data_IF_445657686353
#
_entry.id   IF_445657686353
#
_cell.length_a   1.000
_cell.length_b   1.000
_cell.length_c   1.000
_cell.angle_alpha   90.00
_cell.angle_beta   90.00
_cell.angle_gamma   90.00
#
_symmetry.space_group_name_H-M   'P 1'
#
loop_
_entity.id
_entity.type
_entity.pdbx_description
1 polymer ?
#
# COMPACT_ATOMS: atom_id res chain seq x y z
N UNK A 1 18.92 6.56 21.67
CA UNK A 1 19.68 5.49 20.52
C UNK A 1 18.58 5.99 19.72
N UNK A 2 18.75 5.40 18.43
CA UNK A 2 18.15 5.76 17.30
C UNK A 2 17.89 3.94 16.40
N UNK A 3 17.38 4.41 15.42
CA UNK A 3 16.94 3.19 14.91
C UNK A 3 17.73 2.74 13.22
N UNK A 4 18.06 2.24 13.10
CA UNK A 4 18.90 1.69 11.35
C UNK A 4 17.43 1.58 10.58
N UNK A 5 17.37 2.39 9.52
CA UNK A 5 16.26 2.29 8.59
C UNK A 5 16.72 2.13 7.30
N UNK A 6 16.29 0.73 6.28
CA UNK A 6 15.80 0.70 5.50
C UNK A 6 14.99 0.90 4.77
N UNK A 7 15.04 1.55 3.55
CA UNK A 7 13.53 1.73 2.74
C UNK A 7 13.66 1.12 1.11
N UNK A 8 12.88 -0.11 1.12
CA UNK A 8 13.02 -0.75 0.08
C UNK A 8 11.79 0.22 -1.38
N UNK A 9 12.37 -0.15 -2.29
CA UNK A 9 11.75 0.51 -3.30
C UNK A 9 11.67 2.13 -3.15
N UNK A 10 12.63 2.91 -2.72
CA UNK A 10 12.70 4.32 -2.34
C UNK A 10 12.86 5.19 -3.57
N UNK A 11 12.53 4.39 -4.62
CA UNK A 11 12.74 5.40 -5.90
C UNK A 11 11.30 5.57 -6.72
N UNK A 12 9.96 4.47 -6.05
CA UNK A 12 8.88 4.57 -6.75
C UNK A 12 7.88 5.73 -5.42
N UNK A 13 6.90 6.22 -6.15
CA UNK A 13 5.86 6.85 -5.57
C UNK A 13 5.61 6.81 -3.69
N UNK A 14 5.54 5.67 -3.36
CA UNK A 14 5.41 4.99 -1.80
C UNK A 14 6.75 5.05 -1.19
N UNK A 15 7.41 4.56 -1.69
CA UNK A 15 9.04 4.72 -1.60
C UNK A 15 9.87 6.30 -0.66
N UNK A 16 9.27 7.33 -1.87
CA UNK A 16 9.51 8.62 -1.60
C UNK A 16 8.56 9.04 -0.33
N UNK A 17 7.36 8.63 -0.61
CA UNK A 17 6.79 8.98 0.54
C UNK A 17 7.20 8.50 1.82
N UNK A 18 7.22 7.33 2.29
CA UNK A 18 7.94 6.75 3.23
C UNK A 18 9.01 7.82 3.93
N UNK A 19 10.08 7.89 2.88
CA UNK A 19 10.90 8.78 3.24
C UNK A 19 10.50 9.77 3.52
N UNK A 20 9.85 10.98 3.15
CA UNK A 20 9.26 11.89 3.49
C UNK A 20 8.32 12.17 5.10
N UNK A 21 7.62 11.15 5.09
CA UNK A 21 7.15 11.11 6.71
C UNK A 21 7.65 10.86 7.52
N UNK A 22 8.71 9.67 7.18
CA UNK A 22 9.90 9.55 8.40
C UNK A 22 10.29 10.64 8.68
N UNK A 23 11.09 12.00 7.78
CA UNK A 23 11.46 13.19 8.05
C UNK A 23 10.43 14.08 8.72
N UNK A 24 9.53 13.94 7.99
CA UNK A 24 8.25 15.20 8.50
C UNK A 24 8.02 14.71 9.90
N UNK A 25 7.98 13.56 10.44
CA UNK A 25 7.30 12.81 11.88
C UNK A 25 8.37 12.99 13.05
N UNK A 26 9.84 13.36 12.23
CA UNK A 26 10.84 12.91 12.66
C UNK A 26 11.09 12.26 13.77
N UNK A 27 11.11 10.99 12.58
CA UNK A 27 11.01 9.27 13.45
C UNK A 27 12.47 9.12 14.08
N UNK A 28 13.26 8.79 15.05
CA UNK A 28 13.95 8.66 15.66
C UNK A 28 14.92 7.36 15.09
N UNK A 29 15.59 7.99 13.59
CA UNK A 29 15.86 7.23 12.84
C UNK A 29 17.69 7.54 13.62
N UNK A 30 18.53 6.52 13.59
CA UNK A 30 20.44 6.93 13.44
C UNK A 30 20.63 7.08 12.13
N UNK A 31 20.14 6.37 11.50
CA UNK A 31 20.62 6.07 9.57
C UNK A 31 19.30 5.47 8.83
N UNK A 32 19.20 6.51 7.95
CA UNK A 32 18.46 5.38 6.71
C UNK A 32 18.76 5.72 5.49
N UNK A 33 18.96 4.74 4.95
CA UNK A 33 19.36 3.80 3.91
C UNK A 33 17.95 3.67 2.63
N UNK A 34 18.32 4.15 2.02
CA UNK A 34 17.51 3.66 0.42
C UNK A 34 17.93 3.22 -0.45
N UNK A 35 17.03 2.06 -0.37
CA UNK A 35 17.07 0.94 -1.43
C UNK A 35 16.48 0.85 -2.66
N UNK A 36 16.77 0.28 -3.87
CA UNK A 36 16.02 -0.32 -4.79
C UNK A 36 16.73 -1.16 -5.80
N UNK A 37 16.07 -1.38 -6.82
CA UNK A 37 16.90 -2.41 -8.20
C UNK A 37 18.41 -2.35 -8.57
N UNK A 38 18.60 -3.12 -9.25
CA UNK A 38 20.36 -1.91 -10.07
C UNK A 38 19.56 -1.41 -11.33
N UNK A 39 18.69 -0.80 -11.92
CA UNK A 39 18.41 -0.07 -12.48
C UNK A 39 18.43 1.41 -12.06
N UNK A 40 18.17 1.50 -10.58
CA UNK A 40 17.58 2.61 -10.13
C UNK A 40 19.01 2.74 -8.85
N UNK A 41 20.20 2.56 -9.06
CA UNK A 41 21.20 2.26 -7.82
C UNK A 41 21.77 3.40 -8.63
N UNK A 42 22.27 4.46 -7.64
CA UNK A 42 23.23 5.80 -7.52
C UNK A 42 22.27 6.63 -7.92
N UNK A 43 20.92 6.72 -8.62
CA UNK A 43 19.41 7.56 -8.42
C UNK A 43 19.51 8.45 -6.73
N UNK A 44 19.12 9.40 -6.80
CA UNK A 44 19.15 10.59 -5.68
C UNK A 44 17.89 10.48 -5.17
N UNK A 45 17.61 10.56 -3.74
CA UNK A 45 16.37 10.62 -3.49
C UNK A 45 16.34 11.78 -1.85
N UNK A 46 15.37 12.64 -1.36
CA UNK A 46 15.16 13.18 -0.61
C UNK A 46 14.85 12.58 0.38
N UNK A 47 15.55 12.84 1.77
CA UNK A 47 15.25 12.95 3.09
C UNK A 47 15.23 14.07 4.02
N UNK A 48 14.32 14.57 4.08
CA UNK A 48 13.95 15.77 4.64
C UNK A 48 14.92 16.82 3.86
N UNK A 49 15.78 17.52 4.86
CA UNK A 49 16.98 18.30 4.35
C UNK A 49 18.35 17.77 3.54
N UNK A 50 18.01 16.42 3.64
CA UNK A 50 19.31 15.59 2.92
C UNK A 50 18.82 14.86 2.15
N UNK A 51 20.21 14.38 1.44
CA UNK A 51 20.07 13.81 -0.64
C UNK A 51 20.49 12.48 0.45
N UNK A 52 19.73 11.29 -0.15
CA UNK A 52 20.08 9.78 -0.16
C UNK A 52 20.57 9.27 -1.63
N UNK A 53 21.89 8.59 -1.70
CA UNK A 53 22.39 8.15 -2.62
C UNK A 53 21.57 6.44 -2.40
N UNK A 54 20.75 6.21 -3.91
CA UNK A 54 20.08 4.64 -3.81
C UNK A 54 21.39 3.70 -4.05
N UNK A 55 20.90 2.96 -2.90
CA UNK A 55 22.21 1.30 -3.08
C UNK A 55 21.52 0.00 -3.44
N UNK A 56 21.73 -0.61 -4.09
CA UNK A 56 21.66 -2.08 -4.70
C UNK A 56 20.65 -2.68 -3.72
N UNK A 57 19.25 -3.15 -3.60
CA UNK A 57 18.77 -4.25 -2.57
C UNK A 57 19.74 -5.45 -2.76
N UNK A 58 20.52 -6.01 -4.08
CA UNK A 58 20.71 -7.34 -3.64
C UNK A 58 22.15 -7.16 -2.98
N UNK A 59 22.81 -6.07 -2.89
CA UNK A 59 24.30 -6.02 -2.22
C UNK A 59 24.38 -5.68 -0.81
N UNK A 60 22.75 -5.32 -0.26
CA UNK A 60 22.76 -4.59 1.18
C UNK A 60 23.31 -5.78 2.25
N UNK A 61 23.68 -5.78 2.86
CA UNK A 61 23.05 -6.47 4.41
C UNK A 61 22.28 -6.00 5.34
N UNK A 62 21.60 -6.86 5.82
CA UNK A 62 20.26 -5.94 7.11
C UNK A 62 21.26 -6.31 7.99
N UNK A 63 21.61 -7.00 8.51
CA UNK A 63 22.42 -7.70 9.86
C UNK A 63 22.32 -6.81 10.95
N UNK A 64 22.44 -5.05 10.62
CA UNK A 64 22.46 -4.60 11.13
C UNK A 64 21.52 -3.54 11.00
N UNK A 65 20.28 -3.57 10.67
CA UNK A 65 19.10 -2.60 10.26
C UNK A 65 18.12 -3.43 11.12
N UNK A 66 17.71 -2.47 11.73
CA UNK A 66 16.44 -2.99 12.59
C UNK A 66 15.22 -3.18 11.78
N UNK A 67 14.62 -1.67 11.27
CA UNK A 67 13.61 -1.37 10.29
C UNK A 67 14.04 -1.46 8.91
N UNK A 68 12.95 -2.38 8.39
CA UNK A 68 12.79 -2.01 6.47
C UNK A 68 11.15 -2.30 6.35
N UNK A 69 11.15 -0.64 6.13
CA UNK A 69 9.81 -0.38 5.06
C UNK A 69 10.13 -0.99 3.68
N UNK A 70 9.29 -2.04 3.42
CA UNK A 70 9.29 -2.49 2.02
C UNK A 70 7.77 -2.48 1.17
N UNK A 71 8.34 -1.10 0.03
CA UNK A 71 7.43 -0.88 -0.70
C UNK A 71 8.32 -1.47 -2.53
N UNK A 72 8.60 -2.75 -2.86
CA UNK A 72 8.95 -3.00 -4.01
C UNK A 72 8.21 -3.50 -4.99
N UNK A 73 6.94 -3.85 -4.50
CA UNK A 73 6.12 -4.99 -4.94
C UNK A 73 6.09 -6.37 -4.41
N UNK A 74 4.71 -7.58 -4.70
CA UNK A 74 4.43 -8.46 -4.31
C UNK A 74 5.78 -9.42 -4.32
N UNK A 75 5.84 -9.56 -5.47
CA UNK A 75 7.57 -10.59 -5.79
C UNK A 75 8.58 -10.31 -5.30
N UNK A 76 8.92 -8.82 -5.42
CA UNK A 76 10.05 -8.84 -4.51
C UNK A 76 9.93 -9.16 -2.89
N UNK A 77 8.98 -8.78 -2.10
CA UNK A 77 8.54 -8.77 -0.87
C UNK A 77 8.89 -10.87 -0.74
N UNK A 78 8.07 -11.05 -1.19
CA UNK A 78 8.01 -12.30 -1.27
C UNK A 78 9.37 -13.02 -1.27
N UNK A 79 10.21 -12.53 -2.41
CA UNK A 79 12.11 -13.13 -2.41
C UNK A 79 12.42 -12.82 -1.35
N UNK A 80 12.50 -11.45 -0.77
CA UNK A 80 13.02 -10.54 -0.09
C UNK A 80 12.89 -10.62 1.68
N UNK A 81 11.57 -10.06 1.94
CA UNK A 81 11.06 -10.26 3.49
C UNK A 81 11.46 -10.97 4.03
N UNK A 82 11.43 -12.54 3.99
CA UNK A 82 12.00 -13.86 4.42
C UNK A 82 13.51 -13.69 5.34
N UNK A 83 14.47 -13.44 3.97
CA UNK A 83 15.67 -12.97 3.72
C UNK A 83 16.23 -12.35 4.91
N UNK A 84 15.96 -10.61 4.84
CA UNK A 84 15.90 -9.89 5.78
C UNK A 84 15.37 -9.97 7.27
N UNK A 85 14.08 -10.64 7.22
CA UNK A 85 13.40 -11.12 8.81
C UNK A 85 14.29 -12.04 9.08
N UNK A 86 15.21 -13.16 8.26
CA UNK A 86 16.04 -14.41 9.02
C UNK A 86 17.30 -13.27 9.91
N UNK A 87 17.78 -12.31 9.22
CA UNK A 87 18.50 -11.39 9.72
C UNK A 87 18.29 -10.80 11.03
N UNK A 88 16.82 -10.65 11.72
CA UNK A 88 16.33 -9.80 12.79
C UNK A 88 16.58 -8.42 12.47
N UNK A 89 16.20 -8.02 11.16
CA UNK A 89 15.78 -6.79 10.69
C UNK A 89 13.72 -6.94 10.48
N UNK A 90 12.86 -6.12 11.66
CA UNK A 90 11.52 -6.06 10.97
C UNK A 90 11.12 -5.60 9.98
N UNK A 91 10.54 -6.35 8.76
CA UNK A 91 10.36 -5.54 7.85
C UNK A 91 8.33 -5.42 7.99
N UNK A 92 8.37 -4.38 7.52
CA UNK A 92 6.88 -3.96 7.22
C UNK A 92 6.96 -3.41 6.00
N UNK A 93 5.80 -4.42 5.10
CA UNK A 93 6.00 -4.89 3.91
C UNK A 93 4.22 -3.93 3.80
N UNK A 94 3.59 -3.27 2.62
CA UNK A 94 3.11 -2.52 1.97
C UNK A 94 2.55 -2.95 0.69
N UNK A 95 3.29 -4.19 0.43
CA UNK A 95 2.50 -5.49 -0.63
C UNK A 95 1.10 -6.27 -0.28
N UNK A 96 0.70 -6.83 -0.90
CA UNK A 96 -0.31 -7.50 -0.72
C UNK A 96 0.38 -8.82 -0.42
N UNK A 97 1.41 -9.22 -0.67
CA UNK A 97 1.97 -10.52 0.24
C UNK A 97 2.11 -11.33 0.71
N UNK A 98 1.97 -10.72 2.18
CA UNK A 98 1.76 -10.90 3.41
C UNK A 98 0.82 -10.96 4.17
N UNK A 99 -0.57 -10.34 3.83
CA UNK A 99 -1.42 -9.58 4.37
C UNK A 99 -2.05 -10.80 4.64
N UNK A 100 -2.52 -12.42 3.94
CA UNK A 100 -3.46 -13.35 4.03
C UNK A 100 -2.54 -14.43 5.16
N UNK A 101 -1.35 -14.25 4.95
CA UNK A 101 -0.44 -15.07 5.80
C UNK A 101 -0.81 -15.38 7.48
N UNK A 102 -1.13 -16.46 8.34
CA UNK A 102 -1.46 -16.70 9.74
C UNK A 102 -0.10 -16.33 10.87
N UNK A 103 0.91 -16.45 9.75
CA UNK A 103 1.89 -15.71 10.97
C UNK A 103 2.24 -14.45 11.19
N UNK A 104 1.76 -13.92 10.10
CA UNK A 104 2.27 -12.31 10.22
C UNK A 104 0.45 -11.37 10.35
N UNK A 105 0.94 -10.67 11.24
CA UNK A 105 -0.06 -9.75 11.40
C UNK A 105 -0.39 -8.43 10.36
N UNK A 106 -1.37 -8.42 9.99
CA UNK A 106 -1.82 -7.42 9.30
C UNK A 106 -2.19 -5.96 10.23
N UNK A 107 -1.38 -5.20 9.97
CA UNK A 107 -2.16 -4.16 11.04
C UNK A 107 -2.55 -2.64 10.66
N UNK A 108 -3.57 -1.97 11.02
CA UNK A 108 -3.71 -0.87 11.28
C UNK A 108 -3.61 -0.14 13.26
N UNK A 109 -2.74 0.36 12.95
CA UNK A 109 -2.55 0.87 14.71
C UNK A 109 -3.62 1.60 15.00
N UNK A 110 -4.75 2.38 14.88
CA UNK A 110 -5.72 2.69 15.10
C UNK A 110 -6.86 1.64 15.72
N UNK A 111 -6.48 0.80 14.51
CA UNK A 111 -7.42 -0.10 15.08
C UNK A 111 -7.56 -2.04 15.62
N UNK A 112 -6.30 -2.28 15.77
CA UNK A 112 -5.50 -3.74 16.10
C UNK A 112 -4.17 -3.82 16.41
N UNK A 113 -3.50 -2.54 17.24
CA UNK A 113 -2.54 -2.85 17.37
C UNK A 113 -1.64 -3.37 18.34
N UNK A 114 -2.93 -4.44 19.11
CA UNK A 114 -2.13 -5.66 20.42
C UNK A 114 -1.72 -6.55 19.27
N UNK A 115 -2.32 -6.76 17.87
CA UNK A 115 -1.58 -8.00 17.20
C UNK A 115 -0.32 -7.63 16.32
N UNK A 116 0.28 -6.53 16.99
CA UNK A 116 1.81 -5.81 16.40
C UNK A 116 2.90 -7.44 17.19
N UNK A 117 2.47 -7.90 18.21
CA UNK A 117 3.40 -9.20 18.94
C UNK A 117 3.51 -9.83 18.42
N UNK A 118 2.76 -10.40 17.21
CA UNK A 118 2.71 -11.41 16.21
C UNK A 118 3.88 -11.68 14.75
N UNK A 119 4.26 -10.52 15.10
CA UNK A 119 5.58 -9.81 13.98
C UNK A 119 6.68 -10.86 14.80
N UNK A 120 7.08 -11.20 15.39
CA UNK A 120 8.20 -11.91 16.29
C UNK A 120 7.81 -13.58 14.94
N UNK A 121 7.07 -13.76 15.04
CA UNK A 121 6.89 -15.21 13.84
C UNK A 121 8.20 -15.57 12.86
N UNK A 122 7.77 -14.52 12.40
CA UNK A 122 8.15 -13.92 10.53
C UNK A 122 9.10 -13.09 10.50
N UNK A 123 9.28 -11.92 11.76
CA UNK A 123 9.87 -10.69 11.76
C UNK A 123 9.81 -9.92 10.29
N UNK A 124 8.10 -10.07 10.35
CA UNK A 124 6.92 -9.36 9.14
C UNK A 124 5.88 -8.95 9.77
N UNK A 125 5.54 -7.46 9.21
CA UNK A 125 4.42 -7.15 9.75
C UNK A 125 3.85 -6.35 8.19
N UNK A 126 2.74 -7.11 8.00
CA UNK A 126 2.19 -6.39 6.68
C UNK A 126 1.06 -5.82 6.76
N UNK A 127 1.47 -4.32 5.64
CA UNK A 127 0.96 -3.13 5.67
C UNK A 127 -0.56 -3.33 4.90
N UNK A 128 -2.02 -2.75 5.42
CA UNK A 128 -3.33 -3.24 4.26
C UNK A 128 -3.65 -2.42 2.94
N UNK A 129 -4.12 -2.67 2.40
CA UNK A 129 -4.60 -2.25 1.21
C UNK A 129 -5.48 -0.92 1.89
N UNK A 130 -5.02 -0.09 0.82
CA UNK A 130 -5.63 1.44 1.05
C UNK A 130 -6.52 1.64 1.23
N UNK A 131 -7.70 1.44 0.15
CA UNK A 131 -8.86 1.78 0.49
C UNK A 131 -9.47 1.17 1.79
N UNK A 132 -8.92 -0.35 2.87
CA UNK A 132 -9.33 -1.02 3.42
C UNK A 132 -8.69 -0.41 5.21
N UNK A 133 -7.49 0.17 5.07
CA UNK A 133 -6.96 0.78 5.88
C UNK A 133 -7.88 1.99 6.53
N UNK A 134 -7.90 2.97 5.23
CA UNK A 134 -9.03 4.16 5.98
C UNK A 134 -10.23 3.97 5.94
N UNK A 135 -11.14 2.94 5.43
CA UNK A 135 -12.30 2.32 5.70
C UNK A 135 -12.07 2.44 7.23
N UNK A 136 -11.66 1.18 7.49
CA UNK A 136 -11.25 0.42 9.44
C UNK A 136 -10.91 1.62 10.64
N UNK A 137 -10.01 2.82 9.89
CA UNK A 137 -10.13 3.62 10.82
C UNK A 137 -11.41 4.37 11.51
N UNK A 138 -12.08 4.55 10.00
CA UNK A 138 -13.29 5.27 10.26
C UNK A 138 -14.51 3.91 10.98
N UNK A 139 -14.24 2.77 10.80
CA UNK A 139 -15.36 1.98 11.24
C UNK A 139 -15.36 1.81 12.83
N UNK A 140 -13.98 1.29 13.17
CA UNK A 140 -13.45 0.94 14.64
C UNK A 140 -14.07 1.44 15.79
N UNK A 141 -14.10 3.05 15.81
CA UNK A 141 -14.61 3.70 16.68
C UNK A 141 -16.25 3.47 16.87
N UNK A 142 -17.21 3.41 15.38
CA UNK A 142 -18.30 3.31 15.47
C UNK A 142 -18.70 1.81 16.14
N UNK A 143 -17.73 0.90 15.53
CA UNK A 143 -18.19 -0.35 16.06
C UNK A 143 -17.66 -1.05 16.87
N UNK A 144 -16.87 -0.52 17.84
CA UNK A 144 -16.69 -0.18 19.65
C UNK A 144 -17.96 0.18 20.04
N UNK A 145 -18.82 1.24 19.99
CA UNK A 145 -19.92 1.55 20.53
C UNK A 145 -21.33 1.31 19.90
N UNK A 146 -21.32 0.87 18.76
CA UNK A 146 -22.44 -0.04 17.90
C UNK A 146 -21.88 -1.15 17.37
N UNK A 147 -22.04 -2.33 17.32
CA UNK A 147 -21.62 -3.12 16.44
C UNK A 147 -22.32 -3.48 15.32
N UNK A 148 -20.89 -3.31 14.70
CA UNK A 148 -21.41 -3.18 13.05
C UNK A 148 -21.97 -4.50 12.53
N UNK A 149 -23.15 -4.44 12.07
CA UNK A 149 -23.41 -5.65 11.50
C UNK A 149 -23.08 -5.96 9.74
N UNK A 150 -22.79 -4.78 9.39
CA UNK A 150 -23.01 -4.81 7.75
C UNK A 150 -22.32 -3.35 7.12
N UNK A 151 -22.04 -3.52 5.85
CA UNK A 151 -20.78 -2.12 5.33
C UNK A 151 -21.26 -2.26 3.49
N UNK A 152 -21.68 -1.86 3.42
CA UNK A 152 -21.68 -2.18 1.60
C UNK A 152 -20.64 -0.20 1.30
N UNK A 153 -19.76 -0.62 0.59
CA UNK A 153 -18.74 0.54 0.14
C UNK A 153 -18.61 0.58 -1.70
N UNK A 154 -18.66 1.17 -2.16
CA UNK A 154 -18.48 1.76 -2.90
C UNK A 154 -17.25 2.68 -3.23
N UNK A 155 -15.93 2.34 -3.61
CA UNK A 155 -14.90 3.02 -3.86
C UNK A 155 -15.10 4.22 -5.06
N UNK A 156 -14.53 4.98 -5.12
CA UNK A 156 -13.64 5.90 -6.08
C UNK A 156 -12.35 6.58 -5.98
N UNK A 157 -11.37 5.25 -6.70
CA UNK A 157 -10.34 5.08 -6.29
C UNK A 157 -9.65 5.89 -7.46
N UNK A 158 -8.58 6.60 -6.99
CA UNK A 158 -7.57 7.74 -7.94
C UNK A 158 -6.18 6.68 -9.12
N UNK A 159 -5.90 7.21 -9.59
CA UNK A 159 -5.41 6.58 -10.55
C UNK A 159 -3.79 6.58 -10.10
N UNK A 160 -3.01 6.96 -9.30
CA UNK A 160 -2.22 6.77 -8.31
C UNK A 160 -1.78 5.32 -7.32
N UNK A 161 -3.00 4.33 -7.46
CA UNK A 161 -3.17 3.32 -7.09
C UNK A 161 -2.73 2.64 -7.91
N UNK A 162 -2.16 2.66 -9.51
CA UNK A 162 -1.52 2.32 -10.82
C UNK A 162 -0.46 2.74 -11.04
N UNK A 163 0.19 3.51 -9.77
CA UNK A 163 1.52 3.83 -9.57
C UNK A 163 1.35 5.14 -10.95
N UNK A 164 2.59 5.35 -11.37
CA UNK A 164 3.11 6.01 -12.25
C UNK A 164 2.11 6.26 -13.37
N UNK A 165 2.54 5.01 -13.92
CA UNK A 165 1.90 4.96 -15.50
C UNK A 165 0.99 5.00 -15.86
N UNK A 166 -0.33 4.72 -14.34
CA UNK A 166 -1.92 5.22 -14.19
C UNK A 166 -1.59 6.97 -14.36
N UNK A 167 -0.68 7.41 -13.47
CA UNK A 167 -1.05 8.71 -13.63
C UNK A 167 -0.53 9.71 -14.79
N UNK A 168 0.13 8.92 -15.42
CA UNK A 168 0.75 9.51 -17.03
C UNK A 168 0.25 9.57 -18.08
N UNK A 169 -0.76 8.12 -17.69
CA UNK A 169 -1.66 7.77 -19.16
C UNK A 169 -3.44 9.06 -18.65
N UNK A 170 -3.26 9.16 -17.08
CA UNK A 170 -4.76 10.14 -16.96
C UNK A 170 -4.04 11.05 -17.99
N UNK A 171 -3.04 11.90 -17.58
CA UNK A 171 -2.65 12.69 -17.93
C UNK A 171 -2.25 13.10 -19.20
N UNK A 172 -2.07 12.16 -20.05
CA UNK A 172 -1.43 12.26 -21.21
C UNK A 172 -3.10 11.82 -22.47
N UNK A 173 -3.80 10.97 -22.16
CA UNK A 173 -5.59 10.83 -22.73
C UNK A 173 -6.04 12.04 -21.87
N UNK A 174 -5.86 13.32 -20.86
CA UNK A 174 -6.94 14.38 -21.07
C UNK A 174 -6.58 15.32 -21.93
N UNK A 175 -4.68 15.28 -21.78
CA UNK A 175 -4.26 16.30 -22.72
C UNK A 175 -5.05 16.00 -24.18
N UNK A 176 -4.82 14.93 -24.58
CA UNK A 176 -5.27 14.19 -25.81
C UNK A 176 -6.49 14.61 -26.31
N UNK A 177 -7.73 14.52 -25.39
CA UNK A 177 -8.67 15.13 -25.70
C UNK A 177 -9.09 16.48 -25.97
N UNK A 178 -8.60 17.74 -25.00
CA UNK A 178 -8.37 18.82 -25.66
C UNK A 178 -7.77 19.26 -26.85
N UNK A 179 -6.93 18.26 -27.32
CA UNK A 179 -6.04 19.02 -28.26
C UNK A 179 -6.88 17.99 -29.76
N UNK A 180 -7.36 17.07 -29.35
CA UNK A 180 -8.48 16.47 -30.57
C UNK A 180 -7.42 15.15 -31.13
N UNK A 181 -6.03 15.02 -30.06
CA UNK A 181 -5.25 13.46 -30.31
C UNK A 181 -5.81 12.26 -30.49
N UNK A 182 -5.65 11.19 -31.08
CA UNK A 182 -5.81 9.53 -30.75
C UNK A 182 -5.74 9.53 -29.10
N UNK A 183 -6.83 8.92 -28.58
CA UNK A 183 -6.71 8.48 -26.88
C UNK A 183 -6.52 7.24 -26.54
N UNK A 184 -5.13 6.57 -26.50
CA UNK A 184 -4.69 5.39 -26.31
C UNK A 184 -5.19 4.98 -24.84
N UNK A 185 -5.35 3.70 -24.77
CA UNK A 185 -5.29 2.97 -23.23
C UNK A 185 -4.04 2.07 -23.45
N UNK A 186 -3.29 1.75 -22.67
CA UNK A 186 -1.79 1.17 -22.16
C UNK A 186 -2.11 0.50 -20.79
N UNK A 187 -2.20 1.29 -19.53
CA UNK A 187 -2.14 0.83 -18.57
C UNK A 187 -3.52 0.40 -17.91
N UNK A 188 -4.44 0.77 -18.08
CA UNK A 188 -5.73 0.61 -17.75
C UNK A 188 -6.70 -0.24 -19.24
N UNK A 189 -7.60 -0.56 -18.25
CA UNK A 189 -8.74 -1.77 -19.87
C UNK A 189 -9.37 -0.69 -20.34
N UNK A 190 -10.09 0.45 -20.18
CA UNK A 190 -10.62 1.68 -21.17
C UNK A 190 -9.56 2.64 -20.62
N UNK A 191 -10.26 3.71 -21.72
CA UNK A 191 -9.74 4.86 -20.99
C UNK A 191 -10.09 5.70 -19.77
N UNK A 192 -9.21 6.23 -19.36
CA UNK A 192 -9.82 6.73 -17.73
C UNK A 192 -10.11 8.52 -17.84
N UNK A 193 -9.51 8.75 -19.07
CA UNK A 193 -9.55 10.17 -18.93
C UNK A 193 -11.27 10.74 -19.23
N UNK A 194 -12.14 11.62 -18.78
CA UNK A 194 -13.15 11.81 -18.43
C UNK A 194 -14.31 10.64 -18.47
N UNK A 195 -13.86 9.40 -17.79
CA UNK A 195 -14.30 7.91 -17.27
C UNK A 195 -14.38 7.07 -16.16
N UNK A 196 -15.04 6.27 -15.79
CA UNK A 196 -14.85 5.54 -14.69
C UNK A 196 -15.10 4.06 -15.18
N UNK A 197 -14.19 3.26 -14.17
CA UNK A 197 -13.98 1.64 -15.32
C UNK A 197 -14.07 0.93 -13.54
N UNK A 198 -15.31 -0.04 -13.45
CA UNK A 198 -15.73 -0.46 -12.20
C UNK A 198 -14.89 -1.76 -12.28
N UNK A 199 -13.45 -1.75 -12.25
CA UNK A 199 -12.86 -3.04 -12.78
C UNK A 199 -11.36 -2.75 -11.88
N UNK A 200 -10.78 -3.44 -10.89
CA UNK A 200 -9.92 -2.47 -10.02
C UNK A 200 -9.12 -4.18 -9.80
N UNK A 201 -7.55 -4.50 -10.44
CA UNK A 201 -6.79 -6.06 -10.37
C UNK A 201 -7.79 -6.87 -11.03
N UNK A 202 -7.80 -8.20 -11.04
CA UNK A 202 -8.20 -9.18 -11.50
C UNK A 202 -9.18 -9.72 -10.57
N UNK A 203 -10.47 -9.81 -11.90
CA UNK A 203 -11.57 -10.60 -11.70
C UNK A 203 -11.11 -12.07 -10.70
N UNK A 204 -11.99 -12.45 -9.99
CA UNK A 204 -12.42 -13.72 -9.34
C UNK A 204 -13.47 -14.41 -9.71
N UNK A 205 -13.52 -15.82 -9.84
CA UNK A 205 -14.14 -16.79 -9.61
C UNK A 205 -16.02 -16.41 -9.54
N UNK A 206 -15.97 -16.11 -8.79
CA UNK A 206 -17.27 -15.47 -8.09
C UNK A 206 -17.94 -14.10 -8.82
N UNK A 207 -17.09 -13.68 -9.39
CA UNK A 207 -17.43 -12.42 -10.20
C UNK A 207 -17.25 -11.09 -9.30
N UNK A 208 -16.36 -11.42 -8.18
CA UNK A 208 -15.73 -9.86 -7.73
C UNK A 208 -14.48 -9.79 -8.04
N UNK A 209 -13.99 -8.61 -8.30
CA UNK A 209 -12.64 -8.41 -8.58
C UNK A 209 -11.94 -8.68 -6.82
N UNK A 210 -10.19 -8.71 -6.95
CA UNK A 210 -9.48 -8.72 -6.24
C UNK A 210 -9.35 -7.94 -5.10
N UNK A 211 -9.13 -6.45 -5.61
CA UNK A 211 -9.57 -5.23 -5.18
C UNK A 211 -10.86 -5.25 -3.89
N UNK A 212 -12.47 -5.70 -4.42
CA UNK A 212 -13.43 -5.96 -3.61
C UNK A 212 -13.02 -7.36 -2.48
N UNK A 213 -12.88 -8.09 -2.92
CA UNK A 213 -12.09 -9.00 -1.78
C UNK A 213 -10.98 -8.69 -1.03
N UNK A 214 -9.82 -8.08 -1.07
CA UNK A 214 -8.99 -7.34 -0.03
C UNK A 214 -9.62 -6.50 0.53
N UNK A 215 -10.76 -5.57 0.36
CA UNK A 215 -11.81 -4.79 0.97
C UNK A 215 -12.40 -5.37 2.10
N UNK A 216 -13.01 -6.94 1.66
CA UNK A 216 -13.69 -7.53 2.47
C UNK A 216 -12.63 -8.25 3.49
N UNK A 217 -12.17 -9.16 2.79
CA UNK A 217 -11.02 -10.03 3.77
C UNK A 217 -10.45 -9.01 4.89
N UNK A 218 -9.77 -8.27 4.42
CA UNK A 218 -8.62 -7.52 5.45
C UNK A 218 -9.59 -6.42 6.27
N UNK A 219 -10.62 -6.06 6.26
CA UNK A 219 -11.81 -6.00 7.06
C UNK A 219 -12.18 -7.05 8.29
N UNK A 220 -12.32 -7.80 7.20
CA UNK A 220 -12.54 -9.42 8.84
C UNK A 220 -11.76 -9.54 9.38
N UNK A 221 -10.53 -9.61 8.51
CA UNK A 221 -9.32 -9.77 9.08
C UNK A 221 -8.69 -8.74 10.67
N UNK A 222 -8.87 -7.85 10.62
CA UNK A 222 -8.37 -6.86 11.15
C UNK A 222 -9.29 -6.44 12.12
N UNK A 223 -10.85 -5.91 11.93
CA UNK A 223 -11.76 -5.72 12.98
C UNK A 223 -13.14 -6.33 13.33
N UNK A 224 -13.70 -7.48 12.50
CA UNK A 224 -14.31 -8.64 13.07
C UNK A 224 -14.40 -9.47 12.19
N UNK A 225 -14.28 -10.87 12.46
CA UNK A 225 -14.71 -11.69 11.45
C UNK A 225 -15.96 -12.10 11.16
N UNK A 226 -16.86 -11.52 12.19
CA UNK A 226 -18.37 -11.45 11.62
C UNK A 226 -18.74 -10.77 10.77
N UNK A 227 -18.29 -9.17 10.87
CA UNK A 227 -18.88 -8.08 10.00
C UNK A 227 -19.23 -8.50 8.69
N UNK A 228 -20.40 -8.39 8.29
CA UNK A 228 -20.65 -8.86 6.84
C UNK A 228 -20.20 -7.27 6.10
N UNK A 229 -19.40 -7.64 4.80
CA UNK A 229 -18.72 -6.28 4.11
C UNK A 229 -19.07 -6.94 2.55
N UNK A 230 -19.55 -6.38 1.90
CA UNK A 230 -19.16 -6.14 0.27
C UNK A 230 -18.83 -4.76 -0.51
N UNK A 231 -18.36 -4.65 -1.24
CA UNK A 231 -17.77 -3.76 -2.14
C UNK A 231 -17.50 -3.90 -3.15
N UNK A 232 -17.90 -2.83 -4.20
CA UNK A 232 -18.00 -2.10 -5.46
C UNK A 232 -16.54 -1.06 -5.29
N UNK A 233 -15.70 -1.83 -6.73
CA UNK A 233 -14.68 -0.88 -6.82
C UNK A 233 -14.36 -0.24 -8.03
N UNK A 234 -14.38 0.97 -8.07
CA UNK A 234 -14.38 1.69 -9.10
C UNK A 234 -13.17 2.96 -9.09
N UNK A 235 -12.80 2.66 -10.51
CA UNK A 235 -11.67 3.69 -10.60
C UNK A 235 -11.90 5.01 -11.37
N UNK A 236 -11.53 6.23 -10.81
CA UNK A 236 -12.14 7.20 -11.52
C UNK A 236 -10.78 8.14 -11.82
N UNK A 237 -11.12 9.43 -12.66
CA UNK A 237 -10.18 10.02 -13.19
C UNK A 237 -9.42 11.12 -12.24
N UNK A 238 -9.28 10.64 -11.31
CA UNK A 238 -8.21 11.64 -10.09
C UNK A 238 -7.11 10.81 -10.07
N UNK A 239 -5.73 12.06 -9.01
CA UNK A 239 -4.85 11.95 -9.67
C UNK A 239 -4.33 11.31 -8.29
N UNK A 240 -4.52 11.81 -7.17
CA UNK A 240 -4.26 11.44 -6.17
C UNK A 240 -5.43 11.53 -4.88
N UNK A 241 -5.78 10.30 -4.06
CA UNK A 241 -6.79 10.43 -2.77
C UNK A 241 -7.67 9.57 -3.34
N UNK A 242 -7.86 8.41 -2.71
CA UNK A 242 -9.29 7.66 -2.51
C UNK A 242 -10.72 8.19 -2.03
N UNK A 243 -11.65 8.19 -2.48
CA UNK A 243 -13.05 8.56 -1.67
C UNK A 243 -13.84 7.22 -1.69
N UNK A 244 -14.80 7.09 -0.69
CA UNK A 244 -15.65 5.66 -0.37
C UNK A 244 -16.71 6.90 -0.18
N UNK A 245 -18.33 5.86 -0.78
CA UNK A 245 -19.40 5.77 0.05
C UNK A 245 -19.65 4.70 0.86
N UNK A 246 -19.97 5.05 2.30
CA UNK A 246 -19.96 3.78 2.96
C UNK A 246 -20.70 4.05 3.53
N UNK A 247 -21.96 3.07 3.37
CA UNK A 247 -23.30 2.92 3.83
C UNK A 247 -23.11 1.46 4.93
N UNK A 248 -23.68 1.77 6.29
CA UNK A 248 -23.64 1.29 7.59
C UNK A 248 -24.97 0.35 8.22
N UNK A 249 -24.55 -0.75 8.81
CA UNK A 249 -25.76 -1.51 9.29
C UNK A 249 -25.34 -1.80 10.74
N UNK A 250 -26.06 -1.55 12.01
CA UNK A 250 -25.96 -1.51 13.74
C UNK A 250 -26.79 -2.73 13.77
#
# INVERSE_FOLDING_TARGET
MGFKIAVVGATGNVGREMLNILSERGFPASEVVALASARSQGTEVSFGDKVLKVSNLENYDFSDTDICLMSAGGTISQKWSPKIGAQGCVVIDNSSAWRYDSEVPLIVPEVNPDAIVDFKKRNIIANPNCSTAQLVVALKPLHDVAKIKRVVVSTYQSVSGAGKEGMDELFTQTRAVFVADPVESKKFTKRIAFNVIPHIDSFMEDGYTKEEWKVLAETKKMLDPKIKVTCTAVRVPVFIGHSESVNIEF
#
